data_IF_174309907718
#
_entry.id   IF_174309907718
#
_cell.length_a   1.000
_cell.length_b   1.000
_cell.length_c   1.000
_cell.angle_alpha   90.00
_cell.angle_beta   90.00
_cell.angle_gamma   90.00
#
_symmetry.space_group_name_H-M   'P 1'
#
loop_
_entity.id
_entity.type
_entity.pdbx_description
1 polymer ?
#
# COMPACT_ATOMS: atom_id res chain seq x y z
N UNK A 1 -7.18 23.75 -52.40
CA UNK A 1 -6.23 22.82 -51.81
C UNK A 1 -5.21 22.06 -52.55
N UNK A 2 -4.36 21.89 -53.05
CA UNK A 2 -4.21 20.77 -53.64
C UNK A 2 -3.98 19.08 -52.87
N UNK A 3 -4.45 18.21 -53.37
CA UNK A 3 -4.05 16.96 -52.62
C UNK A 3 -2.56 16.47 -52.26
N UNK A 4 -1.93 17.48 -52.54
CA UNK A 4 -0.37 17.51 -52.09
C UNK A 4 -0.15 17.55 -50.69
N UNK A 5 -0.94 18.83 -50.30
CA UNK A 5 -0.80 19.58 -49.17
C UNK A 5 -1.67 18.84 -47.88
N UNK A 6 -2.78 18.52 -48.63
CA UNK A 6 -3.27 17.66 -48.03
C UNK A 6 -2.56 16.32 -46.97
N UNK A 7 -1.92 16.17 -48.02
CA UNK A 7 -0.95 14.70 -47.69
C UNK A 7 -0.02 14.67 -46.58
N UNK A 8 0.55 15.94 -46.26
CA UNK A 8 1.41 16.33 -45.06
C UNK A 8 0.82 16.94 -44.40
N UNK A 9 -0.36 17.63 -44.41
CA UNK A 9 -0.87 18.09 -43.06
C UNK A 9 -1.45 17.20 -42.00
N UNK A 10 -2.06 16.00 -42.54
CA UNK A 10 -2.29 15.07 -41.34
C UNK A 10 -0.97 14.65 -40.93
N UNK A 11 0.21 14.32 -41.16
CA UNK A 11 1.04 13.57 -40.25
C UNK A 11 1.60 15.23 -39.31
N UNK A 12 1.70 16.08 -40.27
CA UNK A 12 2.13 17.05 -38.92
C UNK A 12 1.16 17.55 -37.84
N UNK A 13 -0.27 16.97 -38.08
CA UNK A 13 -1.44 17.78 -37.29
C UNK A 13 -1.51 16.57 -35.94
N UNK A 14 -1.14 15.33 -36.82
CA UNK A 14 -0.87 14.17 -35.58
C UNK A 14 0.56 13.72 -34.79
N UNK A 15 1.68 14.76 -34.72
CA UNK A 15 2.63 14.83 -34.24
C UNK A 15 2.86 15.26 -33.08
N UNK A 16 1.82 16.34 -32.43
CA UNK A 16 1.62 16.72 -31.59
C UNK A 16 0.90 16.46 -30.12
N UNK A 17 -0.27 15.94 -30.93
CA UNK A 17 -1.32 14.61 -30.39
C UNK A 17 -0.21 13.02 -29.88
N UNK A 18 0.83 12.15 -30.85
CA UNK A 18 1.51 11.40 -30.13
C UNK A 18 2.52 12.08 -29.17
N UNK A 19 3.03 13.37 -29.17
CA UNK A 19 3.91 13.56 -28.54
C UNK A 19 2.99 13.85 -27.10
N UNK A 20 1.92 14.66 -27.19
CA UNK A 20 1.01 14.37 -25.99
C UNK A 20 0.92 13.19 -25.17
N UNK A 21 0.76 12.07 -26.16
CA UNK A 21 0.54 10.51 -25.69
C UNK A 21 1.81 9.74 -24.78
N UNK A 22 2.95 10.24 -25.85
CA UNK A 22 3.97 10.30 -25.07
C UNK A 22 4.80 10.61 -24.06
N UNK A 23 4.28 11.93 -23.97
CA UNK A 23 4.36 12.14 -22.40
C UNK A 23 2.96 11.78 -21.34
N UNK A 24 1.74 11.44 -21.71
CA UNK A 24 1.12 10.72 -20.67
C UNK A 24 1.34 9.48 -20.86
N UNK A 25 2.39 8.58 -21.23
CA UNK A 25 3.06 7.18 -20.99
C UNK A 25 4.09 7.75 -19.75
N UNK A 26 4.76 8.72 -19.66
CA UNK A 26 5.95 9.04 -19.32
C UNK A 26 5.05 9.24 -17.64
N UNK A 27 3.90 9.01 -17.12
CA UNK A 27 3.70 9.30 -16.07
C UNK A 27 3.22 8.37 -15.31
N UNK A 28 3.88 7.49 -14.72
CA UNK A 28 3.19 6.82 -13.97
C UNK A 28 1.80 6.89 -13.08
N UNK A 29 0.68 6.06 -13.33
CA UNK A 29 -0.49 6.63 -12.96
C UNK A 29 -0.83 5.68 -11.20
N UNK A 30 0.04 5.14 -11.28
CA UNK A 30 0.13 4.83 -9.50
C UNK A 30 0.95 5.48 -8.69
N UNK A 31 0.93 6.52 -8.88
CA UNK A 31 1.36 7.99 -7.79
C UNK A 31 0.40 8.66 -7.96
N UNK A 32 -0.61 8.45 -7.29
CA UNK A 32 -1.59 9.35 -6.99
C UNK A 32 -1.24 9.63 -5.83
N UNK A 33 -0.48 10.56 -4.98
CA UNK A 33 -0.51 11.48 -3.94
C UNK A 33 -1.75 10.90 -2.90
N UNK A 34 -1.17 10.32 -2.09
CA UNK A 34 -2.40 10.23 -0.95
C UNK A 34 -2.30 11.69 0.02
N UNK A 35 -3.47 12.09 -0.32
CA UNK A 35 -3.69 13.46 0.45
C UNK A 35 -3.63 13.24 2.24
N UNK A 36 -3.17 11.60 2.70
CA UNK A 36 -2.90 11.45 4.35
C UNK A 36 -1.29 11.93 3.85
N UNK A 37 -0.86 12.06 3.45
CA UNK A 37 0.71 12.12 3.51
C UNK A 37 1.30 13.39 4.30
N UNK A 38 2.02 13.13 5.47
CA UNK A 38 2.37 14.30 6.24
C UNK A 38 1.10 14.31 7.46
N UNK A 39 0.15 13.76 7.32
CA UNK A 39 -1.37 14.08 8.47
C UNK A 39 -0.85 12.98 9.32
N UNK A 40 -1.75 13.09 10.34
CA UNK A 40 -2.04 11.76 11.34
C UNK A 40 -2.83 10.78 10.49
N UNK A 41 -2.00 9.27 10.92
CA UNK A 41 -3.01 8.08 10.27
C UNK A 41 -4.90 7.85 11.08
N UNK A 42 -5.13 7.71 9.96
CA UNK A 42 -6.93 7.55 10.47
C UNK A 42 -6.74 7.17 11.51
N UNK A 43 -7.56 6.66 12.88
CA UNK A 43 -7.27 6.23 14.03
C UNK A 43 -8.53 4.77 13.52
N UNK A 44 -8.05 3.52 13.79
CA UNK A 44 -8.69 2.32 14.24
C UNK A 44 -9.01 1.87 15.53
N UNK A 45 -9.79 1.11 15.51
CA UNK A 45 -10.34 -0.15 16.87
C UNK A 45 -10.74 -1.44 15.48
N UNK A 46 -10.38 -2.64 15.88
CA UNK A 46 -10.70 -3.94 15.02
C UNK A 46 -10.11 -4.92 16.17
N UNK A 47 -10.77 -6.16 15.72
CA UNK A 47 -10.43 -7.32 15.99
C UNK A 47 -9.45 -8.17 15.38
N UNK A 48 -8.78 -8.82 15.78
CA UNK A 48 -7.56 -9.75 14.91
C UNK A 48 -8.25 -10.84 14.93
N UNK A 49 -7.90 -11.82 13.53
CA UNK A 49 -8.15 -13.22 13.44
C UNK A 49 -8.21 -13.79 14.99
N UNK A 50 -7.44 -13.90 15.82
CA UNK A 50 -7.57 -14.31 16.73
C UNK A 50 -8.66 -13.83 18.06
N UNK A 51 -9.02 -12.77 18.15
CA UNK A 51 -9.92 -11.74 18.61
C UNK A 51 -8.96 -11.09 19.59
N UNK A 52 -7.73 -10.82 19.75
CA UNK A 52 -7.25 -9.83 20.57
C UNK A 52 -8.01 -8.19 19.76
N UNK A 53 -7.69 -7.17 20.55
CA UNK A 53 -7.95 -5.62 20.15
C UNK A 53 -7.05 -5.35 19.28
N UNK A 54 -6.92 -4.43 18.50
CA UNK A 54 -6.35 -3.96 17.49
C UNK A 54 -6.27 -2.60 17.22
N UNK A 55 -5.53 -1.59 17.77
CA UNK A 55 -6.11 -0.38 17.94
C UNK A 55 -4.56 0.69 17.16
N UNK A 56 -5.07 1.80 16.25
CA UNK A 56 -3.93 2.64 16.18
C UNK A 56 -3.11 3.05 17.21
N UNK A 57 -4.17 3.69 18.22
CA UNK A 57 -3.64 4.01 19.56
C UNK A 57 -2.68 3.11 20.48
N UNK A 58 -2.84 2.19 20.52
CA UNK A 58 -2.04 1.16 21.47
C UNK A 58 -0.62 0.91 20.60
N UNK A 59 -0.29 1.63 19.36
CA UNK A 59 0.77 1.12 18.71
C UNK A 59 1.73 2.49 18.59
N UNK A 60 1.37 3.76 19.17
CA UNK A 60 1.68 5.02 18.88
C UNK A 60 3.51 4.87 19.75
N UNK A 61 4.32 5.63 19.59
CA UNK A 61 5.95 5.60 19.66
C UNK A 61 6.67 4.26 18.52
N UNK A 62 5.61 3.65 18.09
CA UNK A 62 6.71 2.29 17.00
C UNK A 62 6.00 2.84 15.86
N UNK A 63 7.10 2.67 14.87
CA UNK A 63 6.96 2.86 13.17
C UNK A 63 6.21 1.58 12.96
N UNK A 64 4.75 2.35 12.37
CA UNK A 64 3.80 1.52 11.98
C UNK A 64 3.48 0.85 10.47
N UNK A 65 3.68 -0.21 10.08
CA UNK A 65 3.23 -0.55 8.44
C UNK A 65 1.98 -0.98 8.48
N UNK A 66 1.21 -0.42 7.32
CA UNK A 66 -0.22 -0.97 7.73
C UNK A 66 -0.03 -1.43 6.05
N UNK A 67 -0.40 -2.96 5.97
CA UNK A 67 -0.61 -3.32 4.71
C UNK A 67 -1.92 -3.66 4.59
N UNK A 68 -2.89 -3.39 3.78
CA UNK A 68 -4.27 -3.69 3.03
C UNK A 68 -3.92 -4.43 1.86
N UNK A 69 -4.80 -5.79 2.50
CA UNK A 69 -4.78 -6.87 1.47
C UNK A 69 -5.94 -7.73 1.24
N UNK A 70 -6.37 -8.97 0.75
CA UNK A 70 -7.70 -10.13 0.78
C UNK A 70 -6.48 -11.50 -0.01
N UNK A 71 -7.69 -12.38 0.56
CA UNK A 71 -6.61 -13.65 -0.06
C UNK A 71 -7.42 -13.63 -1.91
N UNK A 72 -7.85 -12.70 -2.26
CA UNK A 72 -8.95 -12.78 -3.48
C UNK A 72 -7.80 -12.00 -4.70
N UNK A 73 -6.46 -10.98 -4.41
CA UNK A 73 -5.63 -10.12 -4.44
C UNK A 73 -4.75 -11.25 -5.00
N UNK A 74 -5.09 -12.12 -6.10
CA UNK A 74 -3.95 -12.51 -7.27
C UNK A 74 -2.91 -11.59 -8.43
N UNK A 75 -2.15 -11.57 -8.63
CA UNK A 75 -1.16 -12.25 -8.11
C UNK A 75 -0.31 -11.43 -7.19
N UNK A 76 -0.58 -10.18 -7.14
CA UNK A 76 0.10 -9.16 -6.39
C UNK A 76 0.35 -9.18 -4.95
N UNK A 77 -0.87 -9.84 -4.26
CA UNK A 77 -0.76 -9.92 -2.36
C UNK A 77 0.12 -11.06 -2.15
N UNK A 78 0.11 -12.22 -3.43
CA UNK A 78 0.52 -13.36 -3.05
C UNK A 78 2.21 -13.06 -3.47
N UNK A 79 2.14 -11.73 -4.32
CA UNK A 79 4.49 -12.02 -4.77
C UNK A 79 4.75 -11.07 -3.43
N UNK A 80 3.95 -10.21 -2.92
CA UNK A 80 4.60 -9.21 -1.84
C UNK A 80 4.37 -10.34 -0.07
N UNK A 81 3.78 -11.42 -0.14
CA UNK A 81 3.21 -11.69 0.87
C UNK A 81 4.76 -12.52 2.07
N UNK A 82 5.72 -13.31 0.71
CA UNK A 82 7.01 -13.96 1.37
C UNK A 82 7.57 -12.10 1.45
N UNK A 83 8.05 -11.06 1.14
CA UNK A 83 8.11 -9.99 1.52
C UNK A 83 7.97 -9.00 2.82
N UNK A 84 6.29 -9.42 3.45
CA UNK A 84 6.30 -8.98 4.41
C UNK A 84 6.43 -9.81 5.77
N UNK A 85 6.49 -11.11 5.08
CA UNK A 85 6.98 -12.30 6.04
C UNK A 85 8.52 -12.07 6.75
N UNK A 86 9.07 -11.91 5.96
CA UNK A 86 10.84 -11.50 6.13
C UNK A 86 10.79 -10.17 6.85
N UNK A 87 10.27 -9.06 6.46
CA UNK A 87 10.27 -7.57 6.67
C UNK A 87 9.73 -7.93 8.22
N UNK A 88 8.90 -8.70 8.59
CA UNK A 88 8.41 -8.52 10.08
C UNK A 88 9.23 -9.51 10.87
N UNK A 89 9.50 -10.40 10.38
CA UNK A 89 11.19 -10.99 11.19
C UNK A 89 12.65 -10.36 11.54
N UNK A 90 12.42 -9.56 10.66
CA UNK A 90 13.96 -8.70 11.01
C UNK A 90 13.33 -7.26 11.53
N UNK A 91 12.25 -6.95 11.53
CA UNK A 91 11.46 -5.52 12.15
C UNK A 91 10.60 -5.59 13.63
N UNK A 92 10.29 -7.12 13.91
CA UNK A 92 9.28 -6.84 14.98
C UNK A 92 10.41 -6.62 16.41
N UNK A 93 11.30 -6.91 16.55
CA UNK A 93 12.36 -6.66 18.05
C UNK A 93 12.61 -5.12 18.06
N UNK A 94 12.76 -4.31 16.83
CA UNK A 94 13.34 -3.03 16.51
C UNK A 94 12.57 -1.91 16.62
N UNK A 95 11.69 -1.87 17.74
CA UNK A 95 10.38 -0.92 17.64
C UNK A 95 9.66 -0.67 16.21
N UNK A 96 9.20 -2.13 15.64
CA UNK A 96 8.41 -1.48 13.81
C UNK A 96 7.29 -2.40 15.07
N UNK A 97 5.99 -2.31 14.07
CA UNK A 97 4.76 -3.06 13.97
C UNK A 97 4.07 -2.94 12.82
N UNK A 98 4.03 -4.01 12.35
CA UNK A 98 3.54 -4.59 11.04
C UNK A 98 1.75 -4.48 11.36
N UNK A 99 1.22 -4.60 10.43
CA UNK A 99 -0.58 -5.00 10.41
C UNK A 99 -1.26 -5.17 9.18
N UNK A 100 -1.66 -6.06 9.08
CA UNK A 100 -2.63 -6.68 8.00
C UNK A 100 -3.53 -6.18 8.57
N UNK A 101 -4.63 -5.60 7.51
CA UNK A 101 -6.03 -5.55 7.17
C UNK A 101 -6.42 -6.15 5.98
N UNK A 102 -7.56 -7.15 6.34
CA UNK A 102 -7.86 -7.72 5.21
C UNK A 102 -10.02 -6.46 4.70
N UNK A 103 -9.64 -6.75 3.72
CA UNK A 103 -10.73 -6.32 2.76
C UNK A 103 -11.50 -7.13 2.10
N UNK A 104 -13.00 -7.24 2.34
CA UNK A 104 -13.77 -7.61 1.63
C UNK A 104 -13.53 -9.52 1.77
N UNK A 105 -13.15 -10.02 2.00
CA UNK A 105 -12.85 -11.19 2.23
C UNK A 105 -13.22 -12.44 3.47
N UNK A 106 -13.29 -13.34 2.69
CA UNK A 106 -13.83 -14.72 4.04
C UNK A 106 -12.71 -15.12 4.74
N UNK A 107 -13.56 -15.15 6.01
CA UNK A 107 -12.51 -15.72 6.87
C UNK A 107 -11.83 -17.09 6.63
N UNK A 108 -12.39 -17.90 6.33
CA UNK A 108 -11.34 -19.12 6.28
C UNK A 108 -10.46 -19.18 4.79
N UNK A 109 -10.67 -18.08 4.11
CA UNK A 109 -9.92 -17.83 2.78
C UNK A 109 -8.59 -16.64 3.43
N UNK A 110 -9.13 -15.91 4.15
CA UNK A 110 -7.95 -14.95 5.06
C UNK A 110 -6.97 -15.98 6.13
N UNK A 111 -7.50 -16.82 6.50
CA UNK A 111 -6.89 -17.28 7.69
C UNK A 111 -5.58 -18.42 6.56
N UNK A 112 -6.57 -19.02 5.35
CA UNK A 112 -5.49 -19.75 4.81
C UNK A 112 -4.44 -19.43 3.94
N UNK A 113 -4.68 -17.84 3.70
CA UNK A 113 -3.94 -17.10 2.90
C UNK A 113 -2.32 -16.77 4.26
N UNK A 114 -3.13 -16.55 5.38
CA UNK A 114 -1.95 -16.06 6.78
C UNK A 114 -1.33 -17.50 7.34
N UNK A 115 -1.87 -18.24 6.91
CA UNK A 115 -1.11 -19.25 7.02
C UNK A 115 -0.64 -19.57 6.45
N UNK A 116 -0.41 -19.99 4.61
CA UNK A 116 0.18 -20.27 3.91
C UNK A 116 1.65 -19.48 3.48
N UNK A 117 1.55 -18.25 3.89
CA UNK A 117 2.21 -17.75 3.80
C UNK A 117 3.39 -17.39 5.29
N UNK A 118 3.08 -17.72 5.87
CA UNK A 118 3.61 -17.69 8.07
C UNK A 118 3.53 -15.89 7.94
N UNK A 119 2.26 -15.50 7.39
CA UNK A 119 2.39 -14.26 8.29
C UNK A 119 1.89 -13.74 9.59
N UNK A 120 2.40 -13.92 10.87
CA UNK A 120 1.98 -13.95 12.21
C UNK A 120 2.18 -12.41 12.50
N UNK A 121 2.23 -11.20 11.68
CA UNK A 121 2.13 -9.88 12.60
C UNK A 121 0.79 -10.00 12.52
N UNK A 122 0.15 -9.06 13.72
CA UNK A 122 -1.39 -8.74 13.68
C UNK A 122 -1.87 -8.74 12.47
N UNK A 123 -2.97 -9.38 12.30
CA UNK A 123 -3.93 -9.39 10.96
C UNK A 123 -5.42 -9.45 11.29
N UNK A 124 -6.14 -8.20 10.73
CA UNK A 124 -7.53 -8.12 11.25
C UNK A 124 -8.81 -8.14 10.01
N UNK A 125 -9.62 -8.28 9.92
CA UNK A 125 -10.78 -7.89 8.67
C UNK A 125 -11.31 -6.90 8.91
N UNK A 126 -11.74 -5.82 7.91
CA UNK A 126 -12.55 -4.58 7.67
C UNK A 126 -13.70 -5.23 6.89
N UNK A 127 -14.30 -5.61 7.61
CA UNK A 127 -15.90 -6.42 6.90
C UNK A 127 -16.56 -4.94 6.66
N UNK A 128 -16.82 -4.30 6.81
CA UNK A 128 -17.89 -2.88 6.70
C UNK A 128 -16.89 -1.93 5.71
N UNK A 129 -15.32 -2.37 5.47
CA UNK A 129 -14.73 -1.54 4.66
C UNK A 129 -14.45 0.16 5.07
N UNK A 130 -14.63 -0.12 6.33
CA UNK A 130 -14.41 1.76 6.90
C UNK A 130 -13.02 2.00 7.09
N UNK A 131 -11.96 0.90 7.65
CA UNK A 131 -10.67 1.65 7.83
C UNK A 131 -10.27 1.75 6.22
N UNK A 132 -10.20 0.67 5.29
CA UNK A 132 -10.06 0.97 3.62
C UNK A 132 -10.80 2.57 3.41
N UNK A 133 -11.53 2.69 3.66
CA UNK A 133 -12.31 4.22 3.27
C UNK A 133 -12.05 5.36 4.08
N UNK A 134 -11.43 5.61 5.28
CA UNK A 134 -10.53 6.24 6.03
C UNK A 134 -9.30 6.40 5.58
N UNK A 135 -8.61 5.34 5.33
CA UNK A 135 -6.99 5.28 4.38
C UNK A 135 -7.11 5.74 2.96
N UNK A 136 -8.36 5.80 2.00
CA UNK A 136 -8.01 5.88 0.78
C UNK A 136 -8.10 4.94 -0.14
N UNK A 137 -8.30 4.16 0.51
CA UNK A 137 -7.87 2.42 -0.12
C UNK A 137 -8.57 2.42 -1.39
N UNK A 138 -8.25 2.00 -2.42
CA UNK A 138 -9.09 1.95 -3.61
C UNK A 138 -8.93 0.99 -4.59
N UNK A 139 -7.46 0.11 -4.07
CA UNK A 139 -7.26 -1.12 -4.76
C UNK A 139 -6.10 -2.27 -3.20
N UNK A 140 -6.32 -2.99 -3.77
CA UNK A 140 -5.00 -4.21 -2.82
C UNK A 140 -3.92 -4.98 -3.55
N UNK A 141 -2.84 -4.91 -3.26
CA UNK A 141 -2.58 -4.16 -2.02
C UNK A 141 -1.97 -2.75 -1.99
N UNK A 142 -2.18 -2.35 -1.02
CA UNK A 142 -1.78 -1.42 -0.40
C UNK A 142 -1.41 -1.26 0.69
N UNK A 143 0.06 -0.56 0.81
CA UNK A 143 1.11 -0.45 2.13
C UNK A 143 1.58 1.09 2.74
N UNK A 144 0.31 1.33 4.21
CA UNK A 144 1.15 2.42 5.18
C UNK A 144 2.42 2.86 5.79
N UNK A 145 3.19 3.51 5.31
CA UNK A 145 4.32 3.43 6.16
C UNK A 145 4.09 4.95 7.28
N UNK A 146 4.19 4.65 8.77
CA UNK A 146 3.36 5.52 9.79
C UNK A 146 4.80 5.92 10.60
N UNK A 147 4.84 6.88 11.19
CA UNK A 147 6.28 7.41 12.03
C UNK A 147 5.68 7.35 13.50
N UNK A 148 6.58 7.51 14.71
CA UNK A 148 6.62 7.68 15.60
C UNK A 148 5.51 8.39 16.40
N UNK A 149 5.18 9.84 15.81
CA UNK A 149 3.92 10.10 16.17
C UNK A 149 2.92 10.23 15.52
N UNK A 150 2.47 9.28 14.63
CA UNK A 150 1.16 8.58 13.97
C UNK A 150 1.28 9.12 12.92
N UNK A 151 2.07 9.82 12.20
CA UNK A 151 2.02 10.37 10.70
C UNK A 151 1.90 9.20 9.90
N UNK A 152 1.42 9.36 8.69
CA UNK A 152 1.42 8.57 7.24
C UNK A 152 2.97 9.50 6.55
N UNK A 153 3.96 8.65 6.24
CA UNK A 153 5.00 9.22 6.13
C UNK A 153 4.95 9.01 4.58
N UNK A 154 4.54 7.69 3.95
CA UNK A 154 4.69 7.00 2.99
C UNK A 154 3.14 6.52 2.45
N UNK A 155 2.27 6.04 1.53
CA UNK A 155 1.81 5.15 0.91
C UNK A 155 2.67 4.63 -0.35
N UNK A 156 2.07 3.31 -0.63
CA UNK A 156 2.66 2.56 -1.84
C UNK A 156 1.43 1.77 -2.35
N UNK A 157 1.44 1.79 -3.60
CA UNK A 157 0.06 0.80 -4.40
C UNK A 157 0.63 -0.16 -5.12
N UNK A 158 0.27 -1.27 -4.71
CA UNK A 158 0.82 -2.25 -5.59
C UNK A 158 1.83 -3.11 -4.69
N UNK A 159 1.99 -4.35 -5.41
CA UNK A 159 2.92 -5.46 -4.35
C UNK A 159 4.19 -4.27 -3.59
N UNK A 160 4.64 -4.34 -2.68
CA UNK A 160 5.93 -4.15 -2.03
C UNK A 160 7.37 -5.03 -2.23
N UNK A 161 8.20 -4.59 -2.49
CA UNK A 161 9.51 -5.01 -2.51
C UNK A 161 10.11 -5.32 -1.45
N UNK A 162 11.03 -5.92 -0.93
CA UNK A 162 12.01 -6.34 0.01
C UNK A 162 13.08 -4.84 -0.23
N UNK A 163 13.50 -4.09 -1.54
CA UNK A 163 14.31 -2.86 -1.36
C UNK A 163 13.21 -1.62 -0.69
N UNK A 164 11.81 -1.69 -1.15
CA UNK A 164 11.18 -0.67 -0.65
C UNK A 164 10.98 -0.48 0.81
N UNK A 165 10.55 -1.86 1.31
CA UNK A 165 10.07 -2.13 2.82
C UNK A 165 11.24 -1.61 3.82
N UNK A 166 12.11 -2.21 2.97
CA UNK A 166 13.68 -1.63 4.22
C UNK A 166 14.14 -0.57 4.58
N UNK A 167 13.68 0.31 3.17
CA UNK A 167 14.32 1.68 3.00
C UNK A 167 13.28 2.70 3.50
N UNK A 168 11.95 2.90 3.63
CA UNK A 168 11.10 3.40 4.45
C UNK A 168 11.29 2.66 5.84
N UNK A 169 11.39 1.36 6.03
CA UNK A 169 11.41 1.00 7.63
C UNK A 169 12.76 1.75 8.25
N UNK A 170 13.78 1.34 7.81
CA UNK A 170 15.07 2.08 8.09
C UNK A 170 15.14 3.65 8.42
N UNK A 171 14.77 4.40 7.10
CA UNK A 171 14.30 5.89 7.28
C UNK A 171 14.08 6.43 8.06
N UNK A 172 12.26 5.68 8.82
CA UNK A 172 11.70 5.86 9.66
C UNK A 172 12.43 5.81 11.16
N UNK A 173 13.27 4.64 11.46
CA UNK A 173 13.80 3.82 12.34
C UNK A 173 14.97 5.17 12.71
N UNK A 174 15.82 5.64 11.97
CA UNK A 174 16.80 6.68 11.63
C UNK A 174 16.13 8.18 12.49
N UNK A 175 15.03 8.71 11.78
CA UNK A 175 14.16 9.38 12.30
C UNK A 175 14.41 9.42 14.05
N UNK A 176 14.97 10.49 14.76
CA UNK A 176 14.23 11.17 15.72
C UNK A 176 12.90 11.38 16.05
N UNK A 177 12.41 10.68 16.99
CA UNK A 177 11.32 10.90 17.59
C UNK A 177 10.35 12.38 18.06
#
# INVERSE_FOLDING_TARGET
>A
MSRRTLRWAIPVAALPVLLLLGYGFRTDPREIPSPLIGKPAAPFALKTFDGEPLTLEALRGQVVVINFWASWCYPACYEEAPTLARAWAAYKDRGVVMVGIDIQDKEEAARKFLTQFGLTFPNAPDPMGRVSVDYGVYGVPETFFIDRTGRVRWKHVGAVTDQIVQERIETLLGERG
#
